data_IF_973780436232
#
_entry.id   IF_973780436232
#
_cell.length_a   1.000
_cell.length_b   1.000
_cell.length_c   1.000
_cell.angle_alpha   90.00
_cell.angle_beta   90.00
_cell.angle_gamma   90.00
#
_symmetry.space_group_name_H-M   'P 1'
#
loop_
_entity.id
_entity.type
_entity.pdbx_description
1 polymer ?
#
# COMPACT_ATOMS: atom_id res chain seq x y z
N UNK A 1 -39.10 -24.46 6.83
CA UNK A 1 -37.83 -24.61 7.84
C UNK A 1 -36.46 -24.24 6.76
N UNK A 2 -36.56 -23.36 6.88
CA UNK A 2 -34.42 -22.68 6.41
C UNK A 2 -34.41 -23.19 4.76
N UNK A 3 -33.47 -22.11 4.07
CA UNK A 3 -32.20 -21.93 4.43
C UNK A 3 -31.86 -20.28 3.52
N UNK A 4 -31.94 -19.38 4.84
CA UNK A 4 -31.61 -17.98 4.03
C UNK A 4 -30.27 -17.98 4.02
N UNK A 5 -29.48 -18.80 3.14
CA UNK A 5 -28.37 -18.32 3.70
C UNK A 5 -26.99 -18.30 2.07
N UNK A 6 -26.01 -17.31 2.15
CA UNK A 6 -25.32 -16.97 0.94
C UNK A 6 -25.68 -16.09 0.31
N UNK A 7 -25.61 -14.38 0.75
CA UNK A 7 -25.12 -13.44 0.15
C UNK A 7 -23.81 -12.77 0.48
N UNK A 8 -23.62 -13.08 1.88
CA UNK A 8 -21.88 -12.85 2.79
C UNK A 8 -20.60 -13.24 2.37
N UNK A 9 -20.75 -14.01 1.53
CA UNK A 9 -19.50 -14.78 1.33
C UNK A 9 -18.77 -14.67 0.16
N UNK A 10 -19.66 -14.02 -0.56
CA UNK A 10 -18.74 -13.02 -1.47
C UNK A 10 -17.82 -11.78 -1.62
N UNK A 11 -18.74 -10.91 -0.56
CA UNK A 11 -17.75 -9.85 -0.56
C UNK A 11 -16.36 -9.97 0.15
N UNK A 12 -16.12 -10.92 1.21
CA UNK A 12 -15.08 -11.59 1.95
C UNK A 12 -14.31 -11.98 1.17
N UNK A 13 -14.25 -12.74 -0.12
CA UNK A 13 -13.53 -12.98 -1.26
C UNK A 13 -12.75 -11.98 -1.68
N UNK A 14 -13.81 -11.21 -2.39
CA UNK A 14 -13.55 -9.82 -3.15
C UNK A 14 -12.78 -8.65 -1.97
N UNK A 15 -13.31 -8.82 -0.69
CA UNK A 15 -12.18 -8.28 -0.45
C UNK A 15 -10.87 -8.43 0.08
N UNK A 16 -10.03 -10.02 0.09
CA UNK A 16 -8.97 -10.46 0.39
C UNK A 16 -8.55 -10.36 -0.81
N UNK A 17 -8.91 -10.38 -1.81
CA UNK A 17 -8.45 -9.94 -3.41
C UNK A 17 -7.68 -8.84 -3.51
N UNK A 18 -8.35 -7.84 -3.00
CA UNK A 18 -8.13 -6.74 -2.99
C UNK A 18 -7.37 -6.01 -2.37
N UNK A 19 -7.06 -6.29 -0.87
CA UNK A 19 -6.40 -6.54 0.39
C UNK A 19 -5.05 -7.12 -0.37
N UNK A 20 -4.82 -8.27 -1.03
CA UNK A 20 -3.88 -8.97 -1.79
C UNK A 20 -3.31 -8.22 -2.75
N UNK A 21 -3.91 -7.14 -3.49
CA UNK A 21 -3.15 -6.13 -4.59
C UNK A 21 -2.90 -5.12 -3.87
N UNK A 22 -3.47 -4.83 -2.69
CA UNK A 22 -2.53 -3.33 -2.05
C UNK A 22 -1.24 -3.68 -1.63
N UNK A 23 -1.24 -5.32 -1.09
CA UNK A 23 -0.11 -5.47 -0.37
C UNK A 23 1.22 -6.10 -0.94
N UNK A 24 0.58 -5.82 -2.58
CA UNK A 24 1.97 -5.99 -3.14
C UNK A 24 2.75 -5.19 -3.05
N UNK A 25 4.76 -5.30 -2.93
CA UNK A 25 5.55 -4.84 -3.18
C UNK A 25 5.83 -4.27 -4.23
N UNK A 26 6.00 -3.20 -4.52
CA UNK A 26 6.80 -2.44 -5.54
C UNK A 26 8.56 -2.15 -5.41
N UNK A 27 8.76 -1.89 -6.34
CA UNK A 27 10.04 -1.70 -7.15
C UNK A 27 10.68 -0.58 -6.68
N UNK A 28 9.92 0.20 -6.00
CA UNK A 28 10.41 1.66 -5.33
C UNK A 28 10.73 1.52 -3.47
N UNK A 29 12.13 2.42 -3.28
CA UNK A 29 12.68 1.96 -1.67
C UNK A 29 12.42 3.38 -1.12
N UNK A 30 11.84 3.25 -0.04
CA UNK A 30 11.67 4.32 0.76
C UNK A 30 13.08 5.42 1.20
N UNK A 31 13.30 6.47 0.43
CA UNK A 31 14.61 7.10 0.96
C UNK A 31 14.40 8.38 1.98
N UNK A 32 13.39 8.00 2.97
CA UNK A 32 13.18 8.72 3.86
C UNK A 32 14.60 8.43 4.67
N UNK A 33 15.36 9.35 5.22
CA UNK A 33 16.49 8.60 6.63
C UNK A 33 16.26 8.32 7.67
N UNK A 34 14.60 8.24 7.98
CA UNK A 34 13.88 7.97 9.31
C UNK A 34 13.15 6.74 9.29
N UNK A 35 13.46 6.46 7.68
CA UNK A 35 12.46 4.75 7.46
C UNK A 35 12.40 3.86 8.34
N UNK A 36 11.45 2.84 9.01
CA UNK A 36 11.91 1.97 9.74
C UNK A 36 12.06 0.70 9.58
N UNK A 37 11.89 0.42 8.01
CA UNK A 37 12.26 -0.44 7.05
C UNK A 37 13.51 0.00 5.59
N UNK A 38 14.38 0.63 6.10
CA UNK A 38 15.43 1.09 5.12
C UNK A 38 16.01 -0.10 4.00
N UNK A 39 15.73 0.14 2.77
CA UNK A 39 15.66 -1.04 1.47
C UNK A 39 14.76 -1.62 1.84
N UNK A 40 13.84 -2.00 2.24
CA UNK A 40 12.41 -2.93 1.98
C UNK A 40 11.87 -1.85 1.01
N UNK A 41 10.95 -3.03 -0.07
CA UNK A 41 10.17 -2.11 -1.08
C UNK A 41 8.78 -1.99 -0.44
N UNK A 42 8.26 -1.00 -0.75
CA UNK A 42 7.46 0.12 -0.41
C UNK A 42 6.22 -1.05 -0.98
N UNK A 43 4.98 -1.01 -0.32
CA UNK A 43 4.06 -1.86 -0.33
C UNK A 43 2.68 -0.94 -1.71
N UNK A 44 2.09 -1.61 -2.41
CA UNK A 44 1.36 -0.22 -3.29
C UNK A 44 0.70 0.67 -2.45
N UNK A 45 0.17 -0.35 -1.37
CA UNK A 45 -0.75 0.77 -0.83
C UNK A 45 0.15 2.10 -0.02
N UNK A 46 0.91 1.73 0.20
CA UNK A 46 1.94 2.86 1.19
C UNK A 46 2.84 3.83 0.38
N UNK A 47 2.64 3.23 -0.83
CA UNK A 47 3.54 3.96 -2.06
C UNK A 47 2.87 5.50 -1.79
N UNK A 48 3.84 6.44 -1.48
CA UNK A 48 3.67 8.18 -1.73
C UNK A 48 4.83 8.55 -2.70
N UNK A 49 3.90 9.02 -3.68
CA UNK A 49 5.40 10.00 -4.40
C UNK A 49 5.39 11.48 -4.16
N UNK A 50 6.80 11.70 -3.75
CA UNK A 50 7.12 12.87 -3.06
C UNK A 50 8.07 13.28 -4.50
N UNK A 51 7.49 14.54 -5.17
CA UNK A 51 8.42 15.44 -6.14
C UNK A 51 7.77 16.52 -6.23
N UNK A 52 8.55 17.55 -6.02
CA UNK A 52 8.52 19.01 -6.18
C UNK A 52 8.39 18.81 -8.06
N UNK A 53 7.15 19.47 -9.08
CA UNK A 53 7.31 19.59 -10.06
C UNK A 53 8.62 20.16 -11.14
N UNK A 54 9.95 19.87 -10.72
CA UNK A 54 11.45 20.15 -11.03
C UNK A 54 12.02 19.59 -10.78
N UNK A 55 11.80 18.64 -9.72
CA UNK A 55 12.82 17.68 -8.93
C UNK A 55 12.42 15.98 -9.11
N UNK A 56 13.54 15.16 -9.63
CA UNK A 56 13.02 13.52 -9.86
C UNK A 56 12.12 13.10 -8.47
N UNK A 57 11.28 12.97 -8.76
CA UNK A 57 10.41 11.98 -8.43
C UNK A 57 10.84 11.19 -7.20
N UNK A 58 10.95 11.03 -5.99
CA UNK A 58 11.28 10.11 -4.87
C UNK A 58 9.79 9.58 -4.54
N UNK A 59 10.48 8.63 -3.79
CA UNK A 59 9.22 7.35 -3.63
C UNK A 59 9.38 7.14 -1.85
N UNK A 60 8.21 7.39 -1.26
CA UNK A 60 8.34 7.11 0.26
C UNK A 60 7.08 6.17 0.75
N UNK A 61 6.90 5.81 1.76
CA UNK A 61 6.31 5.36 2.44
C UNK A 61 5.11 6.40 2.89
N UNK A 62 3.86 6.35 2.84
CA UNK A 62 2.83 7.26 3.35
C UNK A 62 3.58 8.09 4.69
N UNK A 63 3.65 7.11 5.64
CA UNK A 63 4.05 7.33 6.58
C UNK A 63 5.27 8.13 6.68
N UNK A 64 6.11 7.90 6.07
CA UNK A 64 7.29 8.55 6.26
C UNK A 64 7.45 10.12 5.50
N UNK A 65 6.37 10.12 4.74
CA UNK A 65 6.55 11.33 3.90
C UNK A 65 5.61 12.39 4.81
N UNK A 66 4.35 11.82 5.53
CA UNK A 66 3.97 12.70 6.93
C UNK A 66 5.16 13.19 7.88
N UNK A 67 5.90 12.53 7.78
CA UNK A 67 7.36 12.75 8.97
C UNK A 67 8.02 13.38 8.42
N UNK A 68 8.39 13.52 7.40
CA UNK A 68 9.58 14.58 6.57
C UNK A 68 9.40 16.09 7.13
#
# INVERSE_FOLDING_TARGET
>A
MAKKASKNARTTAQSAEQIALQNRPTKHFCKSPKCPTPGEPILLKDLQPAGEPRKPMSMFHKSCYRAL
#
